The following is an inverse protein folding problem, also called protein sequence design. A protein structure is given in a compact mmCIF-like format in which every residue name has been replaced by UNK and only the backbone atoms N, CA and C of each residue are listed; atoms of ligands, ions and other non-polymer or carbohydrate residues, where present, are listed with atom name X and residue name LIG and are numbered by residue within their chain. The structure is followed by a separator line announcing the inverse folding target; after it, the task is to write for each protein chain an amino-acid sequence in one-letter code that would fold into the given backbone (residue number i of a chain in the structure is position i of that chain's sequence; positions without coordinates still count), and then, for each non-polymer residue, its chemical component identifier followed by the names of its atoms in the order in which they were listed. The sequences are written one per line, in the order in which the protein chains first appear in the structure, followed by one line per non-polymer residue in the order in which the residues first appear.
data_IF_502275389893
#
_entry.id   IF_502275389893
#
_cell.length_a   1.000
_cell.length_b   1.000
_cell.length_c   1.000
_cell.angle_alpha   90.00
_cell.angle_beta   90.00
_cell.angle_gamma   90.00
#
_symmetry.space_group_name_H-M   'P 1'
#
loop_
_entity.id
_entity.type
_entity.pdbx_description
1 polymer ?
#
# COMPACT_ATOMS: atom_id res chain seq x y z
N UNK A 1 2.04 6.47 7.98
CA UNK A 1 1.41 6.89 6.68
C UNK A 1 2.30 7.09 5.52
N UNK A 2 2.33 6.89 4.41
CA UNK A 2 3.31 7.74 3.54
C UNK A 2 2.66 9.18 2.96
N UNK A 3 3.84 9.80 1.95
CA UNK A 3 3.50 11.50 1.57
C UNK A 3 1.98 11.21 0.92
N UNK A 4 2.02 10.09 0.07
CA UNK A 4 0.62 10.18 -0.74
C UNK A 4 0.66 10.38 -1.81
N UNK A 5 -0.01 10.50 -3.30
CA UNK A 5 -0.43 10.47 -4.26
C UNK A 5 -1.13 11.78 -4.60
N UNK A 6 -0.69 12.34 -4.96
CA UNK A 6 -1.91 14.08 -5.19
C UNK A 6 -2.40 14.26 -6.06
N UNK A 7 -3.63 14.79 -6.94
CA UNK A 7 -4.03 14.73 -7.64
C UNK A 7 -4.45 16.23 -7.93
N UNK A 8 -4.06 17.10 -9.01
CA UNK A 8 -4.24 18.30 -9.36
C UNK A 8 -4.73 19.06 -10.19
N UNK A 9 -5.66 20.00 -10.00
CA UNK A 9 -6.53 20.22 -11.35
C UNK A 9 -6.13 20.41 -12.38
N UNK A 10 -4.99 20.72 -12.77
CA UNK A 10 -4.02 21.12 -13.78
C UNK A 10 -3.04 18.93 -14.21
N UNK A 11 -3.18 18.42 -13.39
CA UNK A 11 -2.63 17.06 -13.90
C UNK A 11 -3.86 16.50 -12.96
N UNK A 12 -4.91 15.67 -13.22
CA UNK A 12 -6.03 14.65 -12.83
C UNK A 12 -4.85 13.21 -12.91
N UNK A 13 -5.51 12.63 -11.39
CA UNK A 13 -4.87 11.53 -11.58
C UNK A 13 -6.10 10.16 -11.18
N UNK A 14 -5.65 9.42 -11.86
CA UNK A 14 -6.41 7.88 -11.80
C UNK A 14 -5.14 7.02 -11.00
N UNK A 15 -5.48 6.54 -9.93
CA UNK A 15 -4.79 5.40 -9.18
C UNK A 15 -5.10 4.20 -10.20
N UNK A 16 -4.28 2.95 -10.31
CA UNK A 16 -4.88 1.98 -10.82
C UNK A 16 -4.50 0.68 -10.02
N UNK A 17 -3.32 0.89 -9.04
CA UNK A 17 -3.00 -0.11 -8.21
C UNK A 17 -1.78 -0.07 -7.23
N UNK A 18 -1.70 -0.52 -6.51
CA UNK A 18 -0.53 -0.40 -5.46
C UNK A 18 0.25 -1.64 -5.73
N UNK A 19 1.66 -1.17 -5.40
CA UNK A 19 2.61 -2.59 -5.61
C UNK A 19 3.63 -2.30 -3.97
N UNK A 20 2.71 -3.46 -3.35
CA UNK A 20 3.33 -3.20 -1.83
C UNK A 20 3.94 -4.47 -1.40
N UNK A 21 5.00 -4.46 -0.47
CA UNK A 21 5.62 -4.99 0.54
C UNK A 21 5.68 -4.78 2.27
N UNK A 22 5.48 -5.86 2.85
CA UNK A 22 5.84 -5.40 4.60
C UNK A 22 7.29 -5.48 4.52
N UNK A 23 7.41 -5.00 5.73
CA UNK A 23 8.58 -5.54 6.51
C UNK A 23 8.52 -6.87 7.55
N UNK A 24 7.30 -7.05 7.96
CA UNK A 24 7.11 -8.20 8.76
C UNK A 24 5.90 -8.31 8.88
N UNK A 25 5.48 -9.73 8.88
CA UNK A 25 3.70 -10.01 8.98
C UNK A 25 3.36 -9.93 10.62
N UNK A 26 2.23 -9.34 11.35
CA UNK A 26 2.13 -9.08 12.57
C UNK A 26 0.38 -9.05 12.52
N UNK A 27 -0.01 -9.90 11.50
CA UNK A 27 -1.64 -9.35 11.68
C UNK A 27 -2.18 -8.14 11.70
N UNK A 28 -1.26 -7.21 11.04
CA UNK A 28 -1.27 -5.63 10.51
C UNK A 28 -2.38 -5.49 10.06
N UNK A 29 -3.51 -4.50 9.71
CA UNK A 29 -4.31 -4.18 8.28
C UNK A 29 -3.74 -3.25 7.62
N UNK A 30 -3.38 -3.33 6.19
CA UNK A 30 -2.94 -2.34 5.32
C UNK A 30 -4.21 -1.62 4.77
N UNK A 31 -4.02 -0.59 4.86
CA UNK A 31 -5.49 0.23 4.66
C UNK A 31 -4.74 1.71 3.54
N UNK A 32 -5.84 1.61 2.65
CA UNK A 32 -5.90 2.87 1.50
C UNK A 32 -6.74 3.84 1.70
N UNK A 33 -6.28 5.33 1.54
CA UNK A 33 -7.98 6.07 2.30
C UNK A 33 -7.10 7.61 0.87
N UNK A 34 -8.82 7.51 0.73
CA UNK A 34 -8.79 9.10 -0.40
C UNK A 34 -9.14 10.38 0.88
N UNK A 35 -8.51 11.10 0.96
CA UNK A 35 -8.95 11.75 2.24
C UNK A 35 -8.94 11.32 3.90
N UNK A 36 -10.07 11.19 3.52
CA UNK A 36 -10.59 10.61 5.32
C UNK A 36 -11.82 9.13 4.93
N UNK A 37 -12.16 9.16 3.77
CA UNK A 37 -12.81 7.72 2.98
C UNK A 37 -11.68 6.77 3.12
N UNK A 38 -11.60 5.49 3.63
CA UNK A 38 -11.22 4.61 3.35
C UNK A 38 -11.84 3.98 2.30
N UNK A 39 -10.87 3.58 1.40
CA UNK A 39 -11.44 2.46 0.38
C UNK A 39 -10.78 0.90 0.00
N UNK A 40 -9.57 1.04 0.88
CA UNK A 40 -8.86 -0.72 1.03
C UNK A 40 -8.56 -1.19 2.48
N UNK A 41 -9.34 -1.75 2.71
CA UNK A 41 -8.85 -2.76 3.56
C UNK A 41 -8.13 -4.27 3.66
N UNK A 42 -6.59 -4.50 3.83
CA UNK A 42 -6.32 -5.70 3.51
C UNK A 42 -5.23 -6.38 4.92
N UNK A 43 -5.56 -7.51 5.28
CA UNK A 43 -4.76 -8.41 6.41
C UNK A 43 -3.28 -8.22 5.48
N UNK A 44 -1.89 -8.00 6.02
CA UNK A 44 -0.79 -8.00 6.13
C UNK A 44 -0.15 -9.39 5.60
N UNK A 45 -1.13 -10.60 5.77
CA UNK A 45 -0.87 -12.06 5.66
C UNK A 45 -1.15 -12.27 4.17
N UNK A 46 -1.73 -11.40 3.31
CA UNK A 46 -1.98 -11.66 2.07
C UNK A 46 -0.95 -10.74 1.64
N UNK A 47 -0.02 -10.14 1.96
CA UNK A 47 1.11 -9.65 1.07
C UNK A 47 2.42 -10.33 1.08
N UNK A 48 3.34 -9.92 0.28
CA UNK A 48 4.87 -10.21 0.94
C UNK A 48 5.18 -10.01 1.99
N UNK A 49 6.53 -10.72 2.08
CA UNK A 49 7.16 -10.11 3.26
C UNK A 49 8.99 -9.92 2.88
N UNK A 50 9.70 -9.17 3.17
CA UNK A 50 11.10 -9.32 3.21
C UNK A 50 11.26 -9.56 4.40
N UNK A 51 11.17 -10.21 5.19
CA UNK A 51 11.22 -10.55 6.98
C UNK A 51 12.43 -11.90 6.75
N UNK A 52 13.35 -11.73 6.47
CA UNK A 52 14.39 -13.12 7.05
C UNK A 52 14.53 -13.42 8.36
N UNK A 53 13.58 -14.30 8.58
CA UNK A 53 13.79 -14.76 9.87
C UNK A 53 15.07 -16.10 9.98
N UNK A 54 15.20 -15.90 11.00
CA UNK A 54 16.94 -17.02 11.23
C UNK A 54 16.56 -18.52 10.74
N UNK A 55 17.81 -18.93 10.51
CA UNK A 55 17.84 -20.34 10.00
C UNK A 55 16.71 -21.70 10.38
N UNK A 56 16.43 -21.42 11.31
CA UNK A 56 15.27 -22.44 11.49
C UNK A 56 14.06 -21.28 11.40
N UNK A 57 13.68 -20.88 10.60
CA UNK A 57 11.81 -20.10 9.76
C UNK A 57 12.43 -19.88 8.66
N UNK A 58 11.32 -20.43 7.68
CA UNK A 58 11.53 -20.48 6.25
C UNK A 58 11.18 -19.18 5.64
N UNK A 59 11.79 -19.16 5.02
CA UNK A 59 10.76 -17.90 3.99
C UNK A 59 10.18 -17.97 3.54
N UNK A 60 9.03 -16.81 4.10
CA UNK A 60 7.18 -16.98 4.00
C UNK A 60 6.84 -16.85 2.58
N UNK A 61 7.83 -15.58 1.82
CA UNK A 61 7.22 -15.45 0.58
C UNK A 61 8.80 -15.03 -0.13
N UNK A 62 8.42 -15.93 -1.32
CA UNK A 62 9.46 -16.27 -2.60
C UNK A 62 9.30 -15.16 -3.85
N UNK A 63 8.41 -14.51 -3.73
CA UNK A 63 7.78 -13.76 -4.54
C UNK A 63 7.86 -12.34 -5.12
N UNK A 64 7.72 -11.97 -6.24
CA UNK A 64 7.58 -10.64 -6.76
C UNK A 64 6.56 -9.38 -5.91
N UNK A 65 6.78 -8.39 -5.66
CA UNK A 65 5.92 -7.24 -4.86
C UNK A 65 4.37 -7.49 -5.80
N UNK A 66 3.52 -7.84 -4.65
CA UNK A 66 2.07 -7.57 -4.64
C UNK A 66 1.37 -6.84 -5.52
N UNK A 67 0.88 -6.73 -6.83
CA UNK A 67 0.10 -6.22 -7.22
C UNK A 67 -1.57 -5.78 -6.79
N UNK A 68 -2.11 -4.82 -5.85
CA UNK A 68 -3.37 -4.59 -5.50
C UNK A 68 -4.35 -3.66 -6.56
N UNK A 69 -4.91 -4.24 -7.28
CA UNK A 69 -5.73 -3.01 -8.10
C UNK A 69 -6.88 -2.28 -6.93
N UNK A 70 -6.54 -1.35 -7.89
CA UNK A 70 -7.75 -0.21 -7.05
C UNK A 70 -8.78 0.93 -8.06
N UNK A 71 -8.38 0.76 -9.21
CA UNK A 71 -9.09 1.62 -10.15
C UNK A 71 -9.98 2.69 -9.73
N UNK A 72 -9.30 3.74 -8.82
CA UNK A 72 -9.92 5.23 -8.80
C UNK A 72 -10.03 6.31 -9.46
N UNK A 73 -10.32 6.76 -9.62
CA UNK A 73 -10.05 8.70 -9.87
C UNK A 73 -9.98 9.75 -9.00
N UNK A 74 -8.98 10.17 -8.49
CA UNK A 74 -8.50 10.41 -7.30
C UNK A 74 -8.85 12.50 -7.95
N UNK A 75 -10.16 12.74 -7.11
CA UNK A 75 -10.61 13.71 -7.46
C UNK A 75 -9.26 15.39 -7.27
N UNK A 76 -9.47 16.44 -8.06
CA UNK A 76 -8.39 17.32 -7.92
C UNK A 76 -8.58 17.87 -6.60
N UNK A 77 -7.09 18.18 -6.09
CA UNK A 77 -7.17 18.53 -5.09
C UNK A 77 -7.35 17.74 -3.71
N UNK A 78 -7.40 16.39 -4.07
CA UNK A 78 -7.07 15.61 -2.81
C UNK A 78 -6.27 14.58 -2.66
N UNK A 79 -5.66 13.89 -1.93
CA UNK A 79 -4.51 12.51 -1.73
C UNK A 79 -4.92 11.55 -1.74
N UNK A 80 -4.37 10.72 -2.35
CA UNK A 80 -4.44 8.81 -1.74
C UNK A 80 -3.07 8.80 -0.72
N UNK A 81 -3.71 7.80 0.26
CA UNK A 81 -2.42 7.77 0.96
C UNK A 81 -2.61 5.95 1.24
N UNK A 82 -1.49 5.55 1.67
CA UNK A 82 -1.25 4.11 2.05
C UNK A 82 -0.93 3.49 3.63
N UNK A 83 -1.56 3.26 4.57
CA UNK A 83 -0.95 3.11 5.99
C UNK A 83 -0.90 1.68 6.39
N UNK A 84 -0.05 0.99 7.60
CA UNK A 84 -0.23 0.23 8.05
C UNK A 84 -1.14 0.56 9.78
N UNK A 85 -2.35 -0.01 9.90
CA UNK A 85 -2.65 0.13 10.99
C UNK A 85 -2.00 -1.32 11.55
N UNK A 86 -1.12 -1.03 13.18
CA UNK A 86 0.05 -2.13 13.42
C UNK A 86 -0.87 -1.58 14.79
N UNK A 87 -1.08 -3.21 15.62
CA UNK A 87 -1.95 -3.24 17.03
C UNK A 87 -1.24 -3.67 17.96
N UNK A 88 0.46 -4.36 17.57
CA UNK A 88 1.11 -4.56 17.87
C UNK A 88 2.60 -4.14 18.14
N UNK A 89 3.73 -4.53 16.84
CA UNK A 89 4.93 -4.36 16.56
C UNK A 89 5.33 -3.73 15.14
N UNK A 90 5.57 -2.64 15.15
CA UNK A 90 6.26 -2.05 14.35
C UNK A 90 6.62 -2.37 12.79
N UNK A 91 5.88 -2.76 11.78
CA UNK A 91 6.43 -3.05 10.61
C UNK A 91 6.41 -1.94 9.34
N UNK A 92 7.21 -1.75 8.51
CA UNK A 92 7.31 -0.80 7.09
C UNK A 92 6.67 -1.26 6.45
N UNK A 93 6.23 -0.62 5.52
CA UNK A 93 5.51 -0.51 3.96
C UNK A 93 6.84 -0.38 3.19
N UNK A 94 7.13 -0.73 2.04
CA UNK A 94 7.51 -0.34 0.97
C UNK A 94 6.51 -0.68 -0.26
N UNK A 95 7.22 0.48 -1.29
CA UNK A 95 5.79 0.09 -2.06
C UNK A 95 6.01 0.95 -3.42
N UNK A 96 5.47 1.15 -4.84
CA UNK A 96 4.89 2.09 -5.16
C UNK A 96 3.16 2.00 -5.40
N UNK A 97 3.04 3.50 -6.09
CA UNK A 97 1.57 3.66 -7.00
C UNK A 97 1.76 3.45 -8.56
N UNK A 98 1.38 3.15 -8.95
CA UNK A 98 0.47 2.89 -10.54
C UNK A 98 -0.33 3.30 -10.98
N UNK A 99 -0.41 4.72 -11.31
CA UNK A 99 -1.09 5.55 -11.89
C UNK A 99 -1.02 5.89 -13.08
N UNK A 100 -2.15 6.61 -13.35
CA UNK A 100 -2.02 7.48 -15.10
C UNK A 100 -2.61 9.02 -14.26
N UNK A 101 -1.69 9.80 -15.20
CA UNK A 101 -1.88 11.30 -14.98
C UNK A 101 -2.17 11.47 -16.36
N UNK A 102 -3.30 12.31 -16.81
CA UNK A 102 -3.97 13.14 -17.84
C UNK A 102 -3.62 14.53 -18.09
N UNK A 103 -3.01 14.78 -18.74
CA UNK A 103 -2.31 16.50 -19.33
C UNK A 103 -3.70 17.29 -19.29
#
# INVERSE_FOLDING_TARGET
MDSGLVSSVEVPVTIKAILIDVSLYCGNILEGWIETERILEIDDRVLNSSYLTGADQCAVSTSKIVRIPIDENIKPGMIFKIGINCGAAESNISGAYEYIRTP
#
